data_IF_610709555519
#
_entry.id   IF_610709555519
#
_cell.length_a   1.000
_cell.length_b   1.000
_cell.length_c   1.000
_cell.angle_alpha   90.00
_cell.angle_beta   90.00
_cell.angle_gamma   90.00
#
_symmetry.space_group_name_H-M   'P 1'
#
loop_
_entity.id
_entity.type
_entity.pdbx_description
1 polymer ?
#
# COMPACT_ATOMS: atom_id res chain seq x y z
N UNK A 1 -6.22 1.14 -0.74
CA UNK A 1 -5.49 1.93 -0.94
C UNK A 1 -4.23 1.57 -0.20
N UNK A 2 -4.75 1.67 1.51
CA UNK A 2 -3.54 1.40 2.51
C UNK A 2 -2.46 -0.09 2.17
N UNK A 3 -3.59 -1.04 1.78
CA UNK A 3 -3.08 -2.15 1.20
C UNK A 3 -1.64 -2.19 0.25
N UNK A 4 -2.15 -1.61 -0.97
CA UNK A 4 -1.12 -1.34 -1.71
C UNK A 4 -0.10 -0.23 -1.45
N UNK A 5 -0.46 0.84 -1.11
CA UNK A 5 0.89 1.52 -0.34
C UNK A 5 1.88 0.36 0.14
N UNK A 6 1.21 -0.36 1.53
CA UNK A 6 2.27 -1.20 2.48
C UNK A 6 2.70 -2.34 1.24
N UNK A 7 2.02 -3.28 0.11
CA UNK A 7 2.80 -3.83 -0.24
C UNK A 7 3.57 -3.15 -1.28
N UNK A 8 3.50 -1.78 -2.22
CA UNK A 8 4.31 -1.52 -2.65
C UNK A 8 5.42 -0.37 -2.31
N UNK A 9 5.16 -0.34 -1.05
CA UNK A 9 5.95 1.02 -0.43
C UNK A 9 6.12 2.61 -1.23
N UNK A 10 4.81 2.56 -1.55
CA UNK A 10 3.98 3.53 -2.07
C UNK A 10 4.10 4.63 -0.58
N UNK A 11 4.63 6.02 -0.78
CA UNK A 11 4.27 7.23 0.00
C UNK A 11 2.46 7.00 0.77
N UNK A 12 2.20 7.00 2.11
CA UNK A 12 1.33 6.37 2.37
C UNK A 12 0.31 8.42 2.07
N UNK A 13 -0.65 8.09 1.48
CA UNK A 13 -1.64 9.09 0.95
C UNK A 13 -2.04 9.97 2.23
N UNK A 14 -1.63 11.25 2.24
CA UNK A 14 -2.03 12.01 3.31
C UNK A 14 -3.74 12.66 2.97
N UNK A 15 -4.48 13.57 3.78
CA UNK A 15 -5.69 13.68 3.36
C UNK A 15 -5.51 14.75 2.01
N UNK A 16 -4.23 15.23 1.51
CA UNK A 16 -4.60 15.81 0.37
C UNK A 16 -4.56 14.76 -0.71
N UNK A 17 -4.16 13.54 -0.57
CA UNK A 17 -4.20 12.66 -1.58
C UNK A 17 -6.27 11.95 -1.73
N UNK A 18 -6.80 12.29 -0.91
CA UNK A 18 -8.09 12.53 -1.42
C UNK A 18 -9.34 13.34 -1.97
N UNK A 19 -9.99 12.76 -2.78
CA UNK A 19 -11.00 13.16 -3.22
C UNK A 19 -12.03 12.96 -3.17
N UNK A 20 -12.89 13.91 -3.57
CA UNK A 20 -14.55 13.03 -3.46
C UNK A 20 -15.19 14.16 -5.21
N UNK A 21 -15.71 12.71 -5.71
CA UNK A 21 -16.65 13.17 -6.79
C UNK A 21 -17.87 13.74 -6.43
N UNK A 22 -18.33 14.72 -6.95
CA UNK A 22 -19.92 15.26 -6.76
C UNK A 22 -20.55 14.92 -7.72
N UNK A 23 -21.70 14.25 -8.15
CA UNK A 23 -22.22 13.83 -9.16
C UNK A 23 -23.40 15.01 -8.89
N UNK A 24 -23.94 15.30 -7.82
CA UNK A 24 -24.85 16.03 -7.21
C UNK A 24 -24.43 16.76 -6.34
N UNK A 25 -25.04 18.09 -5.69
CA UNK A 25 -24.56 18.68 -5.09
C UNK A 25 -24.06 18.35 -3.24
N UNK A 26 -24.92 16.78 -2.55
CA UNK A 26 -25.45 16.68 -1.63
C UNK A 26 -24.34 15.43 -1.11
N UNK A 27 -24.13 14.33 -2.09
CA UNK A 27 -24.11 12.98 -2.13
C UNK A 27 -22.22 12.58 -3.11
N UNK A 28 -21.26 13.08 -2.14
CA UNK A 28 -20.01 12.67 -2.81
C UNK A 28 -19.77 10.72 -2.92
N UNK A 29 -18.76 10.72 -3.88
CA UNK A 29 -18.40 9.56 -3.72
C UNK A 29 -17.23 9.82 -3.64
N UNK A 30 -15.94 9.07 -3.68
CA UNK A 30 -14.52 8.10 -3.36
C UNK A 30 -14.25 8.75 -4.80
N UNK A 31 -13.34 9.62 -5.23
CA UNK A 31 -12.70 9.70 -6.18
C UNK A 31 -11.82 8.28 -6.37
N UNK A 32 -11.51 7.95 -7.74
CA UNK A 32 -10.49 6.90 -7.95
C UNK A 32 -9.00 7.26 -7.64
N UNK A 33 -8.19 6.05 -6.95
CA UNK A 33 -7.32 6.15 -6.38
C UNK A 33 -5.94 7.16 -7.18
N UNK A 34 -5.61 8.12 -6.99
CA UNK A 34 -4.39 8.99 -7.93
C UNK A 34 -2.99 9.29 -7.09
N UNK A 35 -2.04 9.74 -7.57
CA UNK A 35 -0.68 10.23 -6.85
C UNK A 35 -0.09 8.60 -6.31
N UNK A 36 -0.14 7.59 -6.75
CA UNK A 36 0.51 6.08 -5.94
C UNK A 36 2.12 6.16 -6.67
N UNK A 37 3.04 6.70 -6.19
CA UNK A 37 4.09 7.07 -6.50
C UNK A 37 5.06 5.71 -5.17
N UNK A 38 5.97 4.92 -5.58
CA UNK A 38 7.13 4.57 -4.68
C UNK A 38 8.20 5.45 -5.22
N UNK A 39 8.37 6.14 -3.84
CA UNK A 39 9.28 7.38 -3.67
C UNK A 39 10.75 6.57 -3.06
N UNK A 40 10.44 5.27 -2.83
CA UNK A 40 11.45 4.79 -1.80
C UNK A 40 13.16 4.66 -3.12
N UNK A 41 12.37 4.63 -3.94
CA UNK A 41 14.00 4.42 -5.36
C UNK A 41 14.38 5.67 -5.36
N UNK A 42 14.08 6.55 -5.01
CA UNK A 42 14.94 8.06 -5.51
C UNK A 42 15.74 8.42 -3.97
N UNK A 43 15.46 7.99 -2.58
CA UNK A 43 16.13 8.35 -1.41
C UNK A 43 17.21 8.22 -1.64
N UNK A 44 17.85 8.86 -0.94
CA UNK A 44 19.29 8.72 -1.19
C UNK A 44 20.01 7.45 -0.27
N UNK A 45 20.87 6.54 -0.46
CA UNK A 45 21.50 5.60 0.14
C UNK A 45 21.56 6.20 1.80
N UNK A 46 21.02 5.23 2.77
CA UNK A 46 21.36 5.77 4.08
C UNK A 46 20.39 6.40 5.17
N UNK A 47 19.41 6.92 4.06
CA UNK A 47 18.23 7.91 5.17
C UNK A 47 17.01 6.92 5.41
N UNK A 48 17.31 5.14 5.83
CA UNK A 48 16.51 4.41 6.51
C UNK A 48 15.34 4.14 5.70
N UNK A 49 14.84 3.25 6.25
CA UNK A 49 13.26 2.81 5.63
C UNK A 49 12.14 3.89 6.00
N UNK A 50 11.46 4.03 4.80
CA UNK A 50 10.22 5.14 4.94
C UNK A 50 9.46 4.80 5.68
N UNK A 51 8.95 5.75 6.48
CA UNK A 51 7.65 5.51 7.61
C UNK A 51 6.48 6.13 6.57
N UNK A 52 5.09 5.69 7.18
CA UNK A 52 3.87 5.88 6.96
C UNK A 52 3.17 7.46 7.34
N UNK A 53 2.79 8.05 6.60
CA UNK A 53 2.43 9.38 6.46
C UNK A 53 1.50 9.55 7.74
N UNK A 54 0.63 8.44 8.05
CA UNK A 54 -0.06 8.08 8.90
C UNK A 54 -0.10 7.11 10.02
N UNK A 55 -0.49 6.98 10.91
CA UNK A 55 0.02 6.16 11.80
C UNK A 55 -1.08 4.37 11.52
N UNK A 56 -0.36 2.95 11.57
CA UNK A 56 -1.51 2.25 11.43
C UNK A 56 -1.03 1.12 12.15
N UNK A 57 -2.42 0.39 13.04
CA UNK A 57 -1.62 -0.01 14.14
C UNK A 57 -1.08 0.06 15.48
N UNK A 58 -1.35 1.71 15.22
CA UNK A 58 -0.14 2.45 16.62
C UNK A 58 1.23 2.71 15.78
N UNK A 59 1.58 2.28 14.88
CA UNK A 59 2.94 2.51 14.49
C UNK A 59 3.21 3.50 12.93
N UNK A 60 4.36 4.12 12.34
CA UNK A 60 4.23 4.17 11.21
C UNK A 60 5.56 3.52 10.47
N UNK A 61 6.14 2.35 10.88
CA UNK A 61 6.68 1.59 10.34
C UNK A 61 6.09 0.82 9.83
N UNK A 62 6.43 0.64 8.04
CA UNK A 62 5.52 -0.14 7.53
C UNK A 62 6.03 -2.03 8.07
N UNK A 63 6.90 -1.87 8.28
CA UNK A 63 7.77 -3.30 8.91
C UNK A 63 6.71 -4.06 10.32
N UNK A 64 5.96 -2.80 11.24
CA UNK A 64 4.91 -3.71 11.93
C UNK A 64 3.62 -3.92 11.66
N UNK A 65 2.99 -3.90 10.45
CA UNK A 65 1.76 -3.97 9.60
C UNK A 65 1.72 -5.24 9.47
N UNK A 66 0.70 -6.10 9.78
CA UNK A 66 0.23 -7.09 9.57
C UNK A 66 -1.24 -7.33 8.83
N UNK A 67 -1.46 -8.43 8.70
CA UNK A 67 -3.05 -8.77 8.34
C UNK A 67 -4.27 -8.95 9.84
N UNK A 68 -3.28 -9.18 10.61
CA UNK A 68 -3.67 -9.01 12.09
C UNK A 68 -4.26 -7.32 12.61
N UNK A 69 -3.42 -6.44 11.97
CA UNK A 69 -3.61 -5.23 12.04
C UNK A 69 -4.83 -4.32 11.13
N UNK A 70 -4.92 -5.26 9.97
CA UNK A 70 -6.57 -4.89 9.10
C UNK A 70 -7.64 -5.52 9.90
N UNK A 71 -7.62 -6.54 10.38
CA UNK A 71 -8.62 -7.35 11.16
C UNK A 71 -9.42 -6.48 12.39
N UNK A 72 -7.83 -5.87 13.01
CA UNK A 72 -7.99 -4.85 14.18
C UNK A 72 -8.98 -3.81 13.84
N UNK A 73 -8.61 -3.18 12.59
CA UNK A 73 -9.25 -2.00 12.06
C UNK A 73 -10.59 -2.31 11.87
N UNK A 74 -10.60 -3.29 11.35
CA UNK A 74 -12.07 -3.73 10.77
C UNK A 74 -12.91 -4.15 11.78
N UNK A 75 -12.80 -4.66 13.24
CA UNK A 75 -13.38 -4.52 14.41
C UNK A 75 -13.82 -3.43 14.83
N UNK A 76 -12.41 -2.46 14.73
CA UNK A 76 -12.58 -1.04 15.38
C UNK A 76 -14.09 0.05 14.76
N UNK A 77 -13.52 -0.22 13.29
CA UNK A 77 -14.74 0.47 12.57
C UNK A 77 -16.03 -0.43 12.69
N UNK A 78 -16.26 -1.57 12.95
CA UNK A 78 -17.55 -2.14 12.35
C UNK A 78 -17.43 -2.60 11.64
N UNK A 79 -16.89 -2.02 10.73
CA UNK A 79 -16.85 -2.21 8.90
C UNK A 79 -17.69 -3.81 8.37
N UNK A 80 -17.25 -4.40 9.27
CA UNK A 80 -17.48 -6.38 8.49
C UNK A 80 -17.33 -6.21 6.90
N UNK A 81 -16.08 -5.49 6.93
CA UNK A 81 -15.27 -5.90 5.46
C UNK A 81 -14.97 -7.07 5.46
N UNK A 82 -13.68 -7.49 6.22
CA UNK A 82 -12.65 -9.14 6.03
C UNK A 82 -11.81 -8.14 5.86
N UNK A 83 -11.74 -7.20 6.30
CA UNK A 83 -10.21 -6.50 5.85
C UNK A 83 -8.85 -7.12 5.39
N UNK A 84 -8.95 -8.13 6.81
CA UNK A 84 -7.91 -8.68 6.87
C UNK A 84 -7.66 -9.93 5.19
N UNK A 85 -8.90 -10.40 4.83
CA UNK A 85 -8.86 -11.36 3.60
C UNK A 85 -8.72 -9.84 2.17
N UNK A 86 -9.58 -8.86 2.34
CA UNK A 86 -9.41 -8.32 1.35
C UNK A 86 -7.89 -7.53 0.70
N UNK A 87 -7.32 -7.79 2.12
CA UNK A 87 -5.62 -7.08 2.43
C UNK A 87 -5.21 -8.51 1.63
N UNK A 88 -5.42 -9.77 1.94
CA UNK A 88 -4.11 -10.88 1.63
C UNK A 88 -4.74 -11.03 0.17
N UNK A 89 -6.23 -10.70 -0.25
CA UNK A 89 -6.45 -10.95 -2.10
C UNK A 89 -5.59 -10.07 -2.59
N UNK A 90 -5.48 -8.73 -2.35
CA UNK A 90 -4.84 -7.62 -2.78
C UNK A 90 -3.31 -7.68 -3.00
N UNK A 91 -2.68 -8.06 -2.03
CA UNK A 91 -1.43 -8.50 -1.96
C UNK A 91 -1.17 -9.46 -3.18
N UNK A 92 -1.26 -11.05 -3.13
CA UNK A 92 -1.46 -12.12 -3.67
C UNK A 92 -2.12 -11.18 -5.10
N UNK A 93 -3.03 -10.43 -5.51
CA UNK A 93 -2.89 -9.63 -7.02
C UNK A 93 -1.81 -9.19 -7.68
N UNK A 94 -1.23 -8.26 -6.70
CA UNK A 94 0.09 -7.69 -6.49
C UNK A 94 1.04 -8.36 -7.12
N UNK A 95 1.14 -9.56 -6.50
CA UNK A 95 2.05 -10.23 -6.80
C UNK A 95 1.70 -11.04 -8.42
N UNK A 96 0.56 -11.42 -8.72
CA UNK A 96 0.60 -12.12 -9.93
C UNK A 96 0.47 -11.17 -10.77
N UNK A 97 0.04 -9.81 -10.66
CA UNK A 97 0.21 -9.25 -11.77
C UNK A 97 1.22 -8.33 -11.75
N UNK A 98 2.25 -8.20 -10.93
CA UNK A 98 3.57 -7.87 -11.17
C UNK A 98 4.72 -7.63 -12.32
N UNK A 99 4.41 -8.72 -13.16
CA UNK A 99 5.27 -9.29 -14.05
C UNK A 99 4.88 -8.28 -15.39
N UNK A 100 3.52 -7.86 -15.29
CA UNK A 100 3.17 -6.97 -16.68
C UNK A 100 3.58 -5.83 -16.21
N UNK A 101 3.04 -4.88 -14.99
CA UNK A 101 4.16 -3.70 -14.26
C UNK A 101 5.73 -3.77 -14.54
N UNK A 102 6.09 -4.94 -14.65
CA UNK A 102 7.95 -5.01 -14.80
C UNK A 102 8.57 -4.83 -15.97
N UNK A 103 7.53 -5.08 -17.16
CA UNK A 103 7.39 -5.16 -18.50
C UNK A 103 7.70 -3.79 -18.83
N UNK A 104 6.61 -2.84 -17.95
CA UNK A 104 6.65 -1.54 -18.47
C UNK A 104 7.97 -0.40 -18.05
N UNK A 105 8.78 -1.37 -16.89
CA UNK A 105 10.06 -0.80 -16.28
C UNK A 105 11.17 -1.62 -17.09
N UNK A 106 10.98 -2.14 -18.29
CA UNK A 106 11.96 -2.98 -18.99
C UNK A 106 13.51 -2.52 -19.79
N UNK A 107 13.38 -1.07 -19.61
CA UNK A 107 14.25 -0.21 -19.75
C UNK A 107 14.95 0.27 -18.26
N UNK A 108 14.51 0.34 -17.68
CA UNK A 108 14.85 1.27 -16.35
C UNK A 108 15.33 0.06 -14.87
N UNK A 109 16.01 -0.96 -15.28
CA UNK A 109 16.31 -1.81 -14.38
C UNK A 109 16.66 -1.44 -12.68
N UNK A 110 16.86 -0.27 -12.58
CA UNK A 110 17.95 0.88 -11.65
C UNK A 110 16.37 0.63 -10.65
N UNK A 111 15.25 1.13 -11.22
CA UNK A 111 13.69 1.45 -10.80
C UNK A 111 13.24 -0.04 -10.71
N UNK A 112 12.99 -1.13 -11.50
CA UNK A 112 12.20 -2.41 -11.55
C UNK A 112 12.99 -2.98 -10.18
N UNK A 113 14.24 -3.57 -10.26
CA UNK A 113 14.62 -4.40 -9.50
C UNK A 113 13.87 -3.97 -7.91
N UNK A 114 14.31 -3.11 -7.24
CA UNK A 114 14.81 -2.18 -6.37
C UNK A 114 13.05 -2.40 -5.57
N UNK A 115 11.75 -2.15 -6.64
CA UNK A 115 10.05 -2.27 -6.82
C UNK A 115 10.26 -3.43 -6.38
N UNK A 116 10.55 -4.69 -7.34
CA UNK A 116 10.27 -6.25 -7.63
C UNK A 116 10.42 -6.28 -5.97
N UNK A 117 11.86 -6.04 -5.26
CA UNK A 117 12.55 -6.46 -3.97
C UNK A 117 11.62 -6.23 -3.07
N UNK A 118 10.82 -4.87 -3.11
CA UNK A 118 10.17 -4.20 -1.73
C UNK A 118 8.83 -5.18 -1.66
N UNK A 119 8.04 -5.30 -3.32
CA UNK A 119 6.80 -5.92 -3.58
C UNK A 119 7.09 -7.43 -2.78
N UNK A 120 8.02 -8.00 -3.14
CA UNK A 120 8.01 -9.39 -2.41
C UNK A 120 8.74 -9.51 -1.05
N UNK A 121 9.27 -8.73 -0.59
CA UNK A 121 9.54 -8.34 0.94
C UNK A 121 7.97 -7.64 2.02
N UNK A 122 7.43 -6.94 1.64
CA UNK A 122 6.72 -6.78 2.02
C UNK A 122 5.20 -7.62 2.00
N UNK A 123 5.30 -8.21 0.61
CA UNK A 123 4.45 -9.23 0.69
C UNK A 123 4.07 -10.42 1.57
N UNK A 124 5.67 -10.91 1.86
CA UNK A 124 6.23 -12.05 2.97
C UNK A 124 5.70 -11.45 4.07
N UNK A 125 5.83 -10.45 4.73
CA UNK A 125 5.84 -9.81 6.20
C UNK A 125 4.09 -10.03 5.90
N UNK A 126 3.88 -8.99 5.20
CA UNK A 126 1.81 -9.08 5.44
C UNK A 126 1.68 -10.60 5.61
N UNK A 127 1.56 -11.10 4.84
CA UNK A 127 1.10 -12.76 5.19
C UNK A 127 1.90 -14.00 5.47
N UNK A 128 3.19 -13.12 6.50
CA UNK A 128 3.44 -14.23 7.70
C UNK A 128 2.31 -13.99 8.73
N UNK A 129 2.34 -15.75 9.09
CA UNK A 129 1.76 -15.39 10.49
C UNK A 129 2.50 -15.22 11.64
N UNK A 130 2.18 -14.37 12.46
CA UNK A 130 3.03 -14.88 13.81
C UNK A 130 2.89 -15.98 14.41
#
# INVERSE_FOLDING_TARGET
MMVLAGAVGIEVPDVRHWSLIYRDPRTPTLAPAYDLVATFVYRPDGQGPEDMGLRFGRSHRFEDVRLGTFAALDRRLGAKAELADVARTLVNRVLAEWPIAQALLADRPELCRPIERMIRERAAQLLMKR
#
